data_IF_898640444982
#
_entry.id   IF_898640444982
#
_cell.length_a   1.000
_cell.length_b   1.000
_cell.length_c   1.000
_cell.angle_alpha   90.00
_cell.angle_beta   90.00
_cell.angle_gamma   90.00
#
_symmetry.space_group_name_H-M   'P 1'
#
loop_
_entity.id
_entity.type
_entity.pdbx_description
1 polymer ?
#
# COMPACT_ATOMS: atom_id res chain seq x y z
N UNK A 1 -17.03 29.23 -8.45
CA UNK A 1 -17.05 27.91 -7.54
C UNK A 1 -15.73 28.67 -6.27
N UNK A 2 -15.65 28.70 -5.10
CA UNK A 2 -15.05 28.70 -3.72
C UNK A 2 -15.11 27.81 -3.23
N UNK A 3 -13.86 26.71 -3.06
CA UNK A 3 -13.12 25.64 -2.65
C UNK A 3 -12.56 25.98 -0.99
N UNK A 4 -12.79 25.56 0.30
CA UNK A 4 -12.07 25.65 1.55
C UNK A 4 -11.97 24.20 2.12
N UNK A 5 -10.38 23.51 2.38
CA UNK A 5 -10.03 23.07 3.23
C UNK A 5 -10.58 22.76 4.76
N UNK A 6 -11.00 21.52 5.24
CA UNK A 6 -10.99 21.97 7.32
C UNK A 6 -10.05 21.78 7.29
N UNK A 7 -9.86 22.10 8.99
CA UNK A 7 -9.28 22.24 9.66
C UNK A 7 -8.13 20.63 9.83
N UNK A 8 -7.21 20.98 10.33
CA UNK A 8 -6.40 19.64 11.06
C UNK A 8 -6.24 20.16 12.27
N UNK A 9 -6.53 18.63 13.08
CA UNK A 9 -6.40 18.87 14.52
C UNK A 9 -5.12 17.75 14.75
N UNK A 10 -4.86 18.22 16.19
CA UNK A 10 -4.01 17.19 16.90
C UNK A 10 -4.11 16.78 18.20
N UNK A 11 -4.90 15.51 18.94
CA UNK A 11 -5.30 15.36 19.91
C UNK A 11 -6.64 15.75 19.70
N UNK A 12 -7.41 16.35 19.31
CA UNK A 12 -8.43 17.04 18.78
C UNK A 12 -8.88 18.58 18.78
N UNK A 13 -7.44 18.84 19.21
CA UNK A 13 -7.52 20.38 19.00
C UNK A 13 -6.63 21.21 17.94
N UNK A 14 -7.17 21.93 17.33
CA UNK A 14 -6.80 22.58 16.09
C UNK A 14 -5.33 22.55 16.03
N UNK A 15 -4.73 22.38 14.98
CA UNK A 15 -2.85 22.84 14.64
C UNK A 15 -3.59 24.50 14.75
N UNK A 16 -2.15 25.18 14.98
CA UNK A 16 -2.03 26.38 15.20
C UNK A 16 -1.00 27.26 15.77
N UNK A 17 -0.04 28.52 14.72
CA UNK A 17 1.04 29.01 15.63
C UNK A 17 0.25 29.28 17.25
N UNK A 18 -0.46 29.54 17.32
CA UNK A 18 -1.69 30.25 18.53
C UNK A 18 -1.55 29.14 19.92
N UNK A 19 -1.50 28.47 19.31
CA UNK A 19 -1.86 26.76 20.13
C UNK A 19 -0.60 25.72 20.36
N UNK A 20 0.61 26.57 19.61
CA UNK A 20 2.04 25.86 19.77
C UNK A 20 2.40 24.56 20.01
N UNK A 21 1.23 24.23 18.88
CA UNK A 21 1.43 22.52 18.24
C UNK A 21 1.62 22.17 17.01
N UNK A 22 2.04 23.01 15.92
CA UNK A 22 2.39 23.05 15.13
C UNK A 22 3.70 22.08 14.48
N UNK A 23 3.34 21.51 13.87
CA UNK A 23 4.69 20.27 12.95
C UNK A 23 4.48 20.28 11.65
N UNK A 24 5.97 20.64 11.35
CA UNK A 24 6.36 21.18 10.00
C UNK A 24 6.68 20.16 8.83
N UNK A 25 5.93 20.06 8.25
CA UNK A 25 6.08 19.22 7.15
C UNK A 25 7.87 18.24 7.04
N UNK A 26 9.01 18.92 7.25
CA UNK A 26 10.68 18.81 7.37
C UNK A 26 10.57 17.67 9.27
N UNK A 27 9.65 18.31 9.84
CA UNK A 27 9.73 17.62 10.79
C UNK A 27 9.23 15.95 10.99
N UNK A 28 7.89 16.24 10.10
CA UNK A 28 7.22 14.71 9.83
C UNK A 28 8.32 13.87 9.25
N UNK A 29 8.97 14.65 7.84
CA UNK A 29 9.85 13.69 7.31
C UNK A 29 11.24 13.36 8.08
N UNK A 30 11.54 13.94 8.78
CA UNK A 30 12.95 14.25 9.74
C UNK A 30 12.14 13.18 10.72
N UNK A 31 11.20 12.77 11.57
CA UNK A 31 10.79 12.23 12.86
C UNK A 31 11.30 13.25 13.53
N UNK A 32 11.97 14.51 13.79
CA UNK A 32 12.41 15.41 14.58
C UNK A 32 11.71 15.79 15.70
N UNK A 33 10.29 15.63 15.34
CA UNK A 33 9.39 16.50 16.37
C UNK A 33 8.96 15.89 17.89
N UNK A 34 9.23 16.28 18.68
CA UNK A 34 8.95 16.00 20.00
C UNK A 34 7.68 14.76 20.54
N UNK A 35 6.68 14.73 19.22
CA UNK A 35 5.40 13.67 19.87
C UNK A 35 5.23 13.03 18.20
N UNK A 36 6.89 13.06 17.63
CA UNK A 36 6.55 11.76 16.66
C UNK A 36 7.47 10.95 17.09
N UNK A 37 6.62 9.61 16.95
CA UNK A 37 7.41 8.29 17.24
C UNK A 37 8.43 7.94 16.24
N UNK A 38 8.29 8.43 14.88
CA UNK A 38 9.55 8.05 14.24
C UNK A 38 8.83 9.24 12.87
N UNK A 39 9.97 9.18 12.20
CA UNK A 39 10.40 9.80 10.52
C UNK A 39 8.97 9.18 10.00
N UNK A 40 8.44 10.00 8.88
CA UNK A 40 6.99 9.44 7.96
C UNK A 40 7.58 9.96 6.75
N UNK A 41 7.50 8.48 5.41
CA UNK A 41 8.01 9.09 4.42
C UNK A 41 6.58 10.38 3.70
N UNK A 42 7.27 10.71 2.63
CA UNK A 42 5.95 12.18 2.01
C UNK A 42 4.88 11.49 1.33
N UNK A 43 4.97 10.23 0.57
CA UNK A 43 4.14 9.45 0.30
C UNK A 43 2.64 8.70 1.47
N UNK A 44 3.48 8.07 2.39
CA UNK A 44 2.50 8.00 3.67
C UNK A 44 1.93 9.51 4.25
N UNK A 45 2.43 10.20 4.30
CA UNK A 45 1.94 12.02 4.76
C UNK A 45 0.50 12.29 3.98
N UNK A 46 1.03 12.11 2.39
CA UNK A 46 0.06 12.28 1.06
C UNK A 46 -1.24 11.18 1.50
N UNK A 47 -0.96 10.51 1.21
CA UNK A 47 -1.78 8.68 1.23
C UNK A 47 -2.68 9.15 2.59
N UNK A 48 -2.43 9.26 3.96
CA UNK A 48 -3.05 9.88 5.27
C UNK A 48 -3.87 10.94 4.86
N UNK A 49 -3.73 12.37 4.31
CA UNK A 49 -4.16 13.07 4.06
C UNK A 49 -5.57 12.40 3.10
N UNK A 50 -5.46 11.80 1.83
CA UNK A 50 -6.40 11.53 0.67
C UNK A 50 -7.14 10.35 1.71
N UNK A 51 -6.78 9.67 2.18
CA UNK A 51 -7.95 9.30 2.99
C UNK A 51 -9.01 9.65 3.60
N UNK A 52 -9.32 10.89 4.00
CA UNK A 52 -10.52 12.24 4.89
C UNK A 52 -11.01 12.89 3.95
N UNK A 53 -12.48 13.06 3.26
CA UNK A 53 -12.60 14.14 2.67
C UNK A 53 -12.32 15.37 2.96
N UNK A 54 -11.83 16.20 1.57
CA UNK A 54 -11.18 17.68 1.74
C UNK A 54 -11.81 18.32 2.64
N UNK A 55 -13.43 18.24 3.00
CA UNK A 55 -14.21 19.14 3.90
C UNK A 55 -14.66 18.55 5.61
N UNK A 56 -13.80 17.52 5.87
CA UNK A 56 -14.03 16.73 6.83
C UNK A 56 -12.70 17.05 7.64
N UNK A 57 -12.61 17.03 9.18
CA UNK A 57 -11.37 17.52 10.02
C UNK A 57 -10.33 16.26 9.86
N UNK A 58 -9.44 16.25 9.72
CA UNK A 58 -8.19 15.37 10.04
C UNK A 58 -7.75 15.45 11.15
N UNK A 59 -7.92 14.84 12.12
CA UNK A 59 -6.84 14.33 13.16
C UNK A 59 -5.72 13.85 13.29
N UNK A 60 -4.94 14.30 13.73
CA UNK A 60 -3.25 13.86 13.76
C UNK A 60 -2.70 13.06 14.66
N UNK A 61 -2.58 11.72 14.62
CA UNK A 61 -1.99 10.98 15.77
C UNK A 61 -0.76 9.94 14.90
N UNK A 62 0.20 9.40 15.59
CA UNK A 62 1.15 8.11 15.02
C UNK A 62 0.25 7.60 14.59
N UNK A 63 -0.79 6.96 15.50
CA UNK A 63 -1.30 5.96 15.13
C UNK A 63 -2.19 5.69 13.77
N UNK A 64 -2.12 7.02 13.72
CA UNK A 64 -2.99 6.96 12.21
C UNK A 64 -2.31 6.83 11.02
N UNK A 65 -1.03 7.45 11.15
CA UNK A 65 0.09 7.70 10.30
C UNK A 65 0.90 6.35 10.18
N UNK A 66 1.01 5.65 11.19
CA UNK A 66 1.54 4.34 11.20
C UNK A 66 0.42 3.46 10.23
N UNK A 67 -0.70 3.72 10.16
CA UNK A 67 -1.47 2.55 9.99
C UNK A 67 -1.97 2.76 8.53
N UNK A 68 -1.74 4.17 8.02
CA UNK A 68 -1.48 4.76 6.82
C UNK A 68 -0.27 4.22 6.13
N UNK A 69 1.03 4.30 6.72
CA UNK A 69 1.99 3.66 5.65
C UNK A 69 1.39 1.93 5.61
N UNK A 70 1.01 1.47 6.50
CA UNK A 70 0.94 -0.39 6.00
C UNK A 70 -0.35 -0.27 5.47
N UNK A 71 -1.23 0.63 5.29
CA UNK A 71 -2.52 0.34 4.34
C UNK A 71 -1.74 0.66 2.66
N UNK A 72 -0.71 2.02 2.59
CA UNK A 72 -0.11 2.26 1.69
C UNK A 72 0.68 1.05 0.82
N UNK A 73 1.34 0.41 1.65
CA UNK A 73 2.01 -0.84 0.93
C UNK A 73 1.37 -1.44 0.58
N UNK A 74 0.30 -1.97 1.24
CA UNK A 74 -0.82 -3.15 1.60
C UNK A 74 -1.37 -2.36 -0.21
N UNK A 75 -1.85 -1.68 -0.49
CA UNK A 75 -2.21 -1.29 -1.61
C UNK A 75 -2.01 -0.76 -2.60
N UNK A 76 -0.16 -0.76 -3.17
CA UNK A 76 1.14 -1.05 -3.23
C UNK A 76 0.98 -2.50 -3.87
N UNK A 77 1.64 -3.12 -3.34
CA UNK A 77 1.58 -4.50 -3.69
C UNK A 77 0.44 -4.93 -4.28
N UNK A 78 -0.57 -4.34 -4.24
CA UNK A 78 -1.62 -5.27 -4.82
C UNK A 78 -2.04 -4.56 -6.16
N UNK A 79 -1.52 -3.73 -6.42
CA UNK A 79 -1.52 -2.76 -7.41
C UNK A 79 -0.23 -3.45 -7.86
N UNK A 80 0.79 -4.13 -7.69
CA UNK A 80 1.83 -4.43 -8.62
C UNK A 80 1.50 -6.28 -8.66
N UNK A 81 0.39 -6.59 -8.28
CA UNK A 81 0.30 -7.66 -8.63
C UNK A 81 -0.55 -7.91 -9.79
N UNK A 82 -1.78 -7.39 -9.63
CA UNK A 82 -2.84 -6.63 -10.49
C UNK A 82 -2.30 -6.37 -11.85
N UNK A 83 -1.05 -5.78 -11.48
CA UNK A 83 -0.37 -5.34 -12.97
C UNK A 83 0.29 -6.40 -14.04
N UNK A 84 0.40 -7.30 -13.34
CA UNK A 84 1.39 -9.07 -13.57
C UNK A 84 -0.17 -9.74 -13.90
N UNK A 85 -1.25 -9.35 -13.08
CA UNK A 85 -2.14 -10.87 -14.01
C UNK A 85 -2.74 -10.88 -15.44
N UNK A 86 -3.24 -11.98 -15.54
CA UNK A 86 -3.70 -11.70 -17.30
C UNK A 86 -4.90 -12.81 -17.00
N UNK A 87 -6.19 -11.95 -17.90
CA UNK A 87 -7.79 -12.40 -17.74
C UNK A 87 -7.62 -13.06 -19.07
N UNK A 88 -8.39 -14.16 -18.29
CA UNK A 88 -9.31 -15.29 -19.65
C UNK A 88 -10.39 -15.14 -20.20
N UNK A 89 -10.70 -14.99 -21.15
CA UNK A 89 -12.49 -15.04 -21.49
C UNK A 89 -13.60 -14.74 -20.98
N UNK A 90 -14.49 -14.90 -20.80
CA UNK A 90 -15.38 -14.68 -19.91
C UNK A 90 -15.69 -15.02 -18.83
N UNK A 91 -16.02 -14.00 -18.03
CA UNK A 91 -16.45 -14.53 -16.45
C UNK A 91 -17.25 -15.75 -15.96
N UNK A 92 -16.34 -17.05 -14.64
CA UNK A 92 -17.11 -18.14 -14.26
C UNK A 92 -18.20 -17.33 -13.06
N UNK A 93 -17.84 -16.51 -12.67
CA UNK A 93 -18.67 -15.63 -11.35
C UNK A 93 -19.07 -14.46 -11.69
N UNK A 94 -20.19 -14.38 -12.32
CA UNK A 94 -20.75 -13.41 -12.85
C UNK A 94 -21.51 -12.28 -11.65
N UNK A 95 -21.64 -13.01 -10.53
CA UNK A 95 -21.94 -11.87 -9.81
C UNK A 95 -20.32 -11.24 -8.74
N UNK A 96 -19.22 -12.00 -8.60
CA UNK A 96 -18.38 -11.47 -8.35
C UNK A 96 -17.59 -10.39 -9.21
N UNK A 97 -17.85 -10.67 -10.68
CA UNK A 97 -17.62 -9.90 -12.15
C UNK A 97 -18.25 -8.27 -11.95
N UNK A 98 -19.61 -8.71 -11.91
CA UNK A 98 -20.39 -7.07 -11.80
C UNK A 98 -20.24 -6.58 -10.33
N UNK A 99 -19.46 -7.20 -9.30
CA UNK A 99 -18.88 -6.56 -7.65
C UNK A 99 -17.76 -5.77 -8.66
N UNK A 100 -16.11 -5.98 -9.19
CA UNK A 100 -15.60 -5.67 -9.46
C UNK A 100 -15.57 -4.50 -10.31
N UNK A 101 -16.82 -4.25 -11.45
CA UNK A 101 -17.14 -3.46 -11.94
C UNK A 101 -17.86 -2.05 -11.56
N UNK A 102 -19.30 -2.57 -10.73
CA UNK A 102 -19.41 -1.26 -9.62
C UNK A 102 -18.48 -0.56 -8.70
N UNK A 103 -17.47 -1.49 -8.43
CA UNK A 103 -16.61 -0.80 -7.51
C UNK A 103 -15.85 0.64 -8.56
N UNK A 104 -15.43 -0.37 -9.66
CA UNK A 104 -14.34 0.39 -10.75
C UNK A 104 -15.41 1.81 -11.41
N UNK A 105 -16.79 1.69 -11.85
CA UNK A 105 -17.21 2.66 -12.14
C UNK A 105 -17.48 3.77 -10.80
N UNK A 106 -17.93 3.01 -9.94
CA UNK A 106 -18.41 4.08 -8.36
C UNK A 106 -17.04 5.07 -8.25
N UNK A 107 -16.27 4.73 -8.78
CA UNK A 107 -14.38 5.68 -8.08
C UNK A 107 -14.76 7.24 -9.27
N UNK A 108 -15.18 6.95 -10.50
CA UNK A 108 -15.69 8.48 -11.08
C UNK A 108 -17.03 9.02 -10.39
N UNK A 109 -17.52 8.31 -10.05
CA UNK A 109 -19.01 9.08 -9.29
C UNK A 109 -18.51 9.30 -7.72
N UNK A 110 -17.62 9.06 -7.09
CA UNK A 110 -16.96 9.56 -6.01
C UNK A 110 -16.11 10.56 -6.17
N UNK A 111 -15.34 10.66 -7.67
CA UNK A 111 -14.83 11.49 -8.06
C UNK A 111 -15.73 13.12 -7.91
N UNK A 112 -16.61 12.29 -8.98
CA UNK A 112 -17.70 14.03 -9.05
C UNK A 112 -18.20 14.19 -8.09
N UNK A 113 -18.64 13.01 -6.94
CA UNK A 113 -19.28 13.74 -6.03
C UNK A 113 -18.18 14.22 -4.83
N UNK A 114 -18.12 15.78 -5.23
CA UNK A 114 -17.19 16.43 -4.61
C UNK A 114 -15.84 16.20 -3.76
N UNK A 115 -14.90 15.68 -4.54
CA UNK A 115 -13.51 14.77 -5.29
C UNK A 115 -13.20 14.19 -3.82
N UNK A 116 -14.83 13.04 -3.88
CA UNK A 116 -14.37 12.29 -2.43
C UNK A 116 -13.60 10.92 -2.58
N UNK A 117 -11.80 10.93 -2.50
CA UNK A 117 -10.63 10.69 -2.77
C UNK A 117 -10.86 9.53 -1.25
N UNK A 118 -11.53 9.54 -0.26
CA UNK A 118 -12.02 8.79 0.83
C UNK A 118 -12.70 7.32 0.20
N UNK A 119 -13.67 7.55 -0.64
CA UNK A 119 -14.59 6.37 -1.05
C UNK A 119 -13.82 6.03 -2.44
N UNK A 120 -13.10 6.29 -3.06
CA UNK A 120 -12.32 6.05 -4.36
C UNK A 120 -11.21 4.78 -3.66
N UNK A 121 -10.48 5.26 -2.50
CA UNK A 121 -9.62 4.62 -2.12
C UNK A 121 -10.23 3.11 -0.98
N UNK A 122 -11.61 3.76 -0.46
CA UNK A 122 -12.20 2.27 -0.03
C UNK A 122 -12.50 1.40 -0.88
N UNK A 123 -13.26 1.89 -2.07
CA UNK A 123 -13.27 0.60 -3.33
C UNK A 123 -12.30 0.27 -4.06
N UNK A 124 -10.53 0.79 -3.46
CA UNK A 124 -10.19 0.14 -4.59
C UNK A 124 -9.36 -1.19 -3.10
N UNK A 125 -9.53 -0.41 -1.95
CA UNK A 125 -9.69 -1.94 -0.82
C UNK A 125 -10.63 -2.77 -0.47
N UNK A 126 -12.02 -2.64 -1.30
CA UNK A 126 -12.97 -3.55 -1.97
C UNK A 126 -12.23 -4.91 -2.29
N UNK A 127 -11.29 -4.33 -3.82
CA UNK A 127 -10.95 -4.70 -5.04
C UNK A 127 -9.76 -6.01 -4.43
N UNK A 128 -8.75 -5.18 -3.00
CA UNK A 128 -7.22 -6.06 -2.69
C UNK A 128 -7.69 -7.44 -2.27
N UNK A 129 -8.66 -8.16 -1.86
CA UNK A 129 -8.88 -9.47 -1.53
C UNK A 129 -9.11 -10.57 -2.74
N UNK A 130 -9.64 -9.45 -3.51
CA UNK A 130 -9.79 -10.79 -5.18
C UNK A 130 -8.40 -10.68 -5.71
N UNK A 131 -7.89 -9.32 -6.30
CA UNK A 131 -6.55 -9.43 -6.83
C UNK A 131 -5.35 -10.13 -5.97
N UNK A 132 -5.55 -10.35 -4.61
CA UNK A 132 -4.40 -11.16 -4.01
C UNK A 132 -4.79 -12.79 -3.44
N UNK A 133 -6.43 -12.97 -3.99
CA UNK A 133 -7.18 -14.36 -4.22
C UNK A 133 -6.54 -14.69 -5.45
N UNK A 134 -7.19 -14.07 -6.50
CA UNK A 134 -6.64 -14.36 -7.55
C UNK A 134 -4.99 -15.30 -7.67
N UNK A 135 -4.08 -14.48 -7.08
CA UNK A 135 -2.79 -14.71 -7.23
C UNK A 135 -2.27 -15.49 -6.61
N UNK A 136 -3.40 -15.94 -5.05
CA UNK A 136 -3.01 -16.66 -4.48
C UNK A 136 -3.67 -18.20 -4.60
N UNK A 137 -4.26 -18.05 -5.58
CA UNK A 137 -5.63 -19.37 -5.95
C UNK A 137 -6.14 -19.77 -5.23
N UNK A 138 -7.06 -18.95 -4.57
CA UNK A 138 -8.27 -19.01 -3.58
C UNK A 138 -9.34 -18.18 -5.01
N UNK A 139 -9.60 -17.58 -5.32
CA UNK A 139 -10.19 -17.56 -6.64
C UNK A 139 -9.66 -17.52 -7.86
N UNK A 140 -10.70 -18.42 -8.84
CA UNK A 140 -10.13 -18.56 -9.97
C UNK A 140 -9.69 -17.67 -11.13
N UNK A 141 -8.64 -17.33 -11.75
CA UNK A 141 -8.13 -16.58 -12.08
C UNK A 141 -9.36 -15.99 -13.69
N UNK A 142 -10.10 -17.06 -13.80
CA UNK A 142 -11.55 -16.95 -14.54
C UNK A 142 -12.96 -16.69 -14.10
N UNK A 143 -12.49 -15.80 -12.86
CA UNK A 143 -13.68 -15.94 -11.50
C UNK A 143 -14.44 -14.04 -12.14
N UNK A 144 -13.28 -13.58 -12.57
CA UNK A 144 -13.65 -12.32 -13.24
C UNK A 144 -13.48 -11.76 -14.56
N UNK A 145 -14.03 -11.44 -15.93
CA UNK A 145 -13.65 -11.30 -17.28
C UNK A 145 -12.79 -10.82 -17.41
N UNK A 146 -12.24 -11.21 -18.81
CA UNK A 146 -11.06 -10.33 -18.80
C UNK A 146 -11.17 -8.88 -19.28
N UNK A 147 -11.99 -8.36 -19.68
CA UNK A 147 -12.68 -7.08 -19.75
C UNK A 147 -12.99 -6.21 -18.26
N UNK A 148 -13.56 -6.94 -17.41
CA UNK A 148 -13.13 -6.72 -16.06
C UNK A 148 -12.19 -6.48 -15.38
N UNK A 149 -11.06 -7.66 -15.68
CA UNK A 149 -9.66 -7.64 -15.19
C UNK A 149 -9.24 -6.25 -15.95
N UNK A 150 -9.26 -5.68 -17.20
CA UNK A 150 -8.81 -4.86 -17.64
C UNK A 150 -9.31 -3.21 -17.00
N UNK A 151 -10.55 -3.19 -17.31
CA UNK A 151 -11.38 -2.04 -16.30
C UNK A 151 -10.88 -1.81 -14.83
N UNK A 152 -10.05 -2.85 -14.14
CA UNK A 152 -9.57 -2.95 -12.90
C UNK A 152 -8.08 -2.15 -13.02
N UNK A 153 -7.23 -2.63 -13.84
CA UNK A 153 -6.23 -2.29 -14.30
C UNK A 153 -6.11 -0.97 -14.25
N UNK A 154 -6.90 -0.63 -15.54
CA UNK A 154 -7.05 1.27 -16.06
C UNK A 154 -7.25 1.78 -15.11
N UNK A 155 -8.18 1.00 -14.08
CA UNK A 155 -8.65 2.20 -12.97
C UNK A 155 -7.92 2.25 -11.78
N UNK A 156 -7.36 1.12 -11.56
CA UNK A 156 -6.07 1.49 -10.88
C UNK A 156 -4.84 2.54 -11.06
N UNK A 157 -4.59 2.12 -12.15
CA UNK A 157 -4.19 3.38 -12.82
C UNK A 157 -3.89 4.60 -12.58
N UNK A 158 -5.52 4.84 -13.23
CA UNK A 158 -5.95 6.11 -13.26
C UNK A 158 -5.75 6.82 -11.55
N UNK A 159 -6.28 5.73 -10.78
CA UNK A 159 -6.59 6.55 -9.74
C UNK A 159 -5.28 6.87 -8.61
N UNK A 160 -4.99 5.54 -8.64
CA UNK A 160 -2.84 5.60 -7.38
C UNK A 160 -2.42 6.42 -8.78
N UNK A 161 -2.07 6.71 -9.87
CA UNK A 161 -0.88 7.19 -9.97
C UNK A 161 -1.13 8.47 -10.68
N UNK A 162 -2.30 8.36 -11.39
CA UNK A 162 -2.56 10.13 -12.37
C UNK A 162 -3.45 10.56 -11.74
N UNK A 163 -4.02 10.44 -10.74
CA UNK A 163 -5.30 11.35 -10.11
C UNK A 163 -4.42 11.59 -8.77
N UNK A 164 -4.65 10.24 -7.48
CA UNK A 164 -3.97 10.75 -6.49
C UNK A 164 -2.73 11.03 -6.51
N UNK A 165 -2.19 10.65 -6.88
CA UNK A 165 -0.36 11.05 -7.31
C UNK A 165 0.31 10.54 -6.31
N UNK A 166 -0.03 8.65 -5.97
CA UNK A 166 0.53 8.05 -5.32
C UNK A 166 1.59 7.40 -6.00
N UNK A 167 3.04 7.35 -4.89
CA UNK A 167 3.93 6.36 -5.74
C UNK A 167 4.58 5.38 -4.74
N UNK A 168 5.24 4.10 -5.17
CA UNK A 168 5.88 2.89 -4.43
C UNK A 168 6.44 3.76 -3.28
N UNK A 169 6.64 3.66 -1.85
CA UNK A 169 7.63 4.03 -1.06
C UNK A 169 9.04 3.54 -0.99
N UNK A 170 9.15 2.36 -2.54
CA UNK A 170 10.72 2.15 -2.22
C UNK A 170 11.38 3.13 -3.67
N UNK A 171 10.62 4.37 -3.87
CA UNK A 171 11.03 4.70 -5.09
C UNK A 171 12.18 6.06 -4.51
N UNK A 172 13.19 5.60 -3.20
CA UNK A 172 14.22 6.50 -2.32
C UNK A 172 15.49 5.83 -2.91
N UNK A 173 16.02 5.88 -3.48
CA UNK A 173 17.12 4.91 -3.74
C UNK A 173 17.93 3.78 -2.66
N UNK A 174 17.81 3.84 -1.53
CA UNK A 174 18.50 3.38 -0.82
C UNK A 174 17.59 1.67 -0.54
N UNK A 175 16.24 1.02 -1.54
CA UNK A 175 15.71 0.18 -1.56
C UNK A 175 16.48 -0.64 -2.47
N UNK A 176 16.99 0.16 -3.68
CA UNK A 176 17.70 -1.31 -4.57
C UNK A 176 18.73 -1.65 -4.18
N UNK A 177 19.78 -0.99 -3.52
CA UNK A 177 21.19 -1.75 -2.90
C UNK A 177 20.55 -2.71 -1.63
N UNK A 178 19.92 -2.28 -0.85
CA UNK A 178 19.31 -2.78 0.66
C UNK A 178 18.01 -4.26 -0.65
N UNK A 179 17.66 -4.32 -1.14
CA UNK A 179 17.22 -5.24 -2.10
C UNK A 179 17.92 -6.06 -2.58
N UNK A 180 18.90 -5.83 -3.62
CA UNK A 180 20.73 -7.00 -3.67
C UNK A 180 21.03 -7.15 -2.91
N UNK A 181 21.33 -6.62 -1.40
CA UNK A 181 22.13 -6.98 -0.39
C UNK A 181 21.05 -8.15 0.19
N UNK A 182 19.73 -8.16 0.16
CA UNK A 182 18.90 -9.11 0.61
C UNK A 182 18.77 -10.80 -0.23
N UNK A 183 18.48 -10.02 -1.61
CA UNK A 183 18.55 -10.51 -2.54
C UNK A 183 20.12 -11.88 -2.49
N UNK A 184 21.07 -11.70 -2.42
CA UNK A 184 22.11 -12.69 -2.32
C UNK A 184 22.36 -13.05 -0.86
N UNK A 185 21.74 -12.61 0.20
CA UNK A 185 21.91 -13.48 1.20
C UNK A 185 20.54 -14.55 1.22
N UNK A 186 19.21 -14.10 0.82
CA UNK A 186 18.62 -15.28 0.31
C UNK A 186 18.83 -16.19 -0.46
N UNK A 187 19.75 -16.05 -1.39
CA UNK A 187 20.38 -16.95 -2.51
C UNK A 187 21.94 -17.95 -1.61
N UNK A 188 22.88 -17.07 -0.52
CA UNK A 188 23.35 -17.86 -0.24
C UNK A 188 22.39 -18.76 0.97
N UNK A 189 21.51 -18.54 1.49
CA UNK A 189 20.25 -18.82 2.47
C UNK A 189 19.78 -20.25 1.41
N UNK A 190 19.63 -20.35 0.36
CA UNK A 190 19.04 -20.92 -0.55
C UNK A 190 20.40 -22.14 -0.91
N UNK A 191 21.38 -21.84 -1.26
CA UNK A 191 22.75 -22.67 -1.81
C UNK A 191 23.24 -23.45 -0.31
N UNK A 192 23.22 -22.91 0.90
CA UNK A 192 22.85 -23.46 2.11
C UNK A 192 22.30 -24.62 2.64
N UNK A 193 21.18 -24.49 2.40
CA UNK A 193 20.22 -25.51 1.95
C UNK A 193 20.22 -26.63 1.00
N UNK A 194 20.50 -26.24 -0.17
CA UNK A 194 20.84 -27.28 -0.78
C UNK A 194 22.22 -28.34 -0.64
N UNK A 195 23.42 -27.59 0.35
CA UNK A 195 24.53 -28.14 0.56
C UNK A 195 24.46 -28.79 2.37
N UNK A 196 22.79 -29.06 2.42
CA UNK A 196 22.74 -29.40 3.64
C UNK A 196 23.52 -28.65 5.12
N UNK A 197 23.33 -27.47 4.60
CA UNK A 197 24.46 -26.77 5.68
C UNK A 197 22.94 -26.13 6.68
N UNK A 198 22.67 -26.90 7.18
CA UNK A 198 21.20 -26.02 7.84
C UNK A 198 21.62 -25.06 9.23
N UNK A 199 22.64 -24.96 9.68
CA UNK A 199 23.60 -24.20 10.74
C UNK A 199 22.93 -22.74 9.81
N UNK A 200 23.90 -22.81 8.67
CA UNK A 200 24.21 -21.52 7.97
C UNK A 200 23.13 -21.03 8.09
N UNK A 201 22.11 -21.75 7.33
CA UNK A 201 20.74 -21.54 6.81
C UNK A 201 19.80 -20.41 7.90
N UNK A 202 19.80 -21.02 9.03
CA UNK A 202 19.06 -20.51 9.88
C UNK A 202 19.84 -20.00 10.67
N UNK A 203 20.93 -19.53 10.63
CA UNK A 203 21.53 -18.06 11.34
C UNK A 203 21.30 -16.88 10.59
N UNK A 204 21.29 -17.46 9.18
CA UNK A 204 21.03 -16.22 7.99
C UNK A 204 19.37 -15.95 8.32
N UNK A 205 18.70 -16.65 8.63
CA UNK A 205 17.14 -16.09 8.84
C UNK A 205 17.29 -15.16 9.98
N UNK A 206 17.58 -16.04 11.16
CA UNK A 206 17.66 -15.31 12.73
C UNK A 206 17.90 -13.97 12.79
N UNK A 207 19.24 -14.31 12.01
CA UNK A 207 19.61 -12.43 12.05
C UNK A 207 19.15 -11.51 11.26
N UNK A 208 18.74 -11.84 10.12
CA UNK A 208 17.44 -11.38 9.45
C UNK A 208 16.11 -10.40 10.24
N UNK A 209 15.67 -11.87 10.97
CA UNK A 209 14.48 -11.38 12.19
C UNK A 209 14.96 -10.54 13.03
N UNK A 210 16.51 -10.87 13.51
CA UNK A 210 16.36 -9.60 14.72
C UNK A 210 16.65 -7.95 14.21
N UNK A 211 17.20 -8.12 12.79
CA UNK A 211 17.41 -6.89 12.05
C UNK A 211 15.60 -6.19 11.80
N UNK A 212 14.71 -7.02 12.25
CA UNK A 212 13.50 -6.65 11.54
C UNK A 212 12.80 -6.98 10.07
N UNK A 213 13.62 -7.91 9.45
CA UNK A 213 13.63 -8.50 8.07
C UNK A 213 12.80 -9.83 8.33
N UNK A 214 12.13 -10.07 8.13
CA UNK A 214 10.99 -11.09 7.81
C UNK A 214 11.08 -11.93 6.60
N UNK A 215 11.67 -13.20 6.26
CA UNK A 215 11.82 -13.99 5.51
C UNK A 215 10.15 -15.02 5.22
N UNK A 216 9.66 -14.75 4.09
CA UNK A 216 8.91 -15.65 4.02
C UNK A 216 8.91 -16.99 2.72
N UNK A 217 8.97 -18.57 2.93
CA UNK A 217 9.24 -19.32 1.99
C UNK A 217 7.69 -19.10 0.94
N UNK A 218 7.46 -18.77 -0.56
CA UNK A 218 5.83 -18.85 -1.03
C UNK A 218 5.91 -20.32 -1.66
N UNK A 219 5.51 -20.70 -1.99
CA UNK A 219 4.42 -21.83 -2.65
C UNK A 219 5.14 -22.58 -3.77
N UNK A 220 5.51 -21.52 -4.47
CA UNK A 220 6.47 -21.22 -5.78
C UNK A 220 7.53 -21.67 -5.40
N UNK A 221 7.92 -21.76 -3.92
CA UNK A 221 9.90 -22.09 -4.37
C UNK A 221 10.80 -20.40 -3.99
N UNK A 222 9.80 -19.64 -4.53
CA UNK A 222 10.36 -18.13 -4.57
C UNK A 222 10.31 -17.17 -2.92
N UNK A 223 11.41 -16.58 -2.31
CA UNK A 223 11.35 -16.40 -0.83
C UNK A 223 10.90 -14.92 -0.96
N UNK A 224 9.76 -14.35 -0.68
CA UNK A 224 9.65 -12.91 -0.11
C UNK A 224 10.00 -12.78 1.03
N UNK A 225 10.16 -10.99 1.18
CA UNK A 225 10.50 -10.69 2.38
C UNK A 225 9.31 -9.16 2.80
N UNK A 226 9.90 -9.22 4.01
CA UNK A 226 9.04 -8.03 4.61
C UNK A 226 9.60 -7.49 5.54
N UNK A 227 9.79 -5.80 5.43
CA UNK A 227 10.66 -5.13 6.72
C UNK A 227 9.60 -4.59 7.85
N UNK A 228 9.51 -5.01 8.97
CA UNK A 228 8.94 -4.49 10.28
C UNK A 228 9.49 -3.17 10.46
#
# INVERSE_FOLDING_TARGET
>A
YWMHNNMITINGKKMGKSYNNVIKLTELFSGNHPILEQAYHPMVVRFYILQTHYRSTLDFSNEALQASERALRRLWEAYEVLKKLEGKGAAKDAALDKQVQDWCNECADFMNDDFNTARVIANMFEAVPVINGIKGGQVAAEAISADTLQLLKDTFETYIENVLGLQALQAAESSNKLDQVLSLLIEIRKDARTRKDFATSDQIRNKLLEAGIQLKDEKDGSVSYSVE
#
